data_IF_784190959948
#
_entry.id   IF_784190959948
#
_cell.length_a   1.000
_cell.length_b   1.000
_cell.length_c   1.000
_cell.angle_alpha   90.00
_cell.angle_beta   90.00
_cell.angle_gamma   90.00
#
_symmetry.space_group_name_H-M   'P 1'
#
loop_
_entity.id
_entity.type
_entity.pdbx_description
1 polymer ?
#
# COMPACT_ATOMS: atom_id res chain seq x y z
N UNK A 1 -6.89 2.07 -31.50
CA UNK A 1 -5.73 1.98 -30.69
C UNK A 1 -5.74 2.04 -29.28
N UNK A 2 -4.94 0.40 -28.47
CA UNK A 2 -5.39 0.77 -27.21
C UNK A 2 -4.48 1.69 -26.33
N UNK A 3 -5.64 2.45 -25.76
CA UNK A 3 -5.03 3.23 -24.90
C UNK A 3 -4.42 2.80 -22.87
N UNK A 4 -3.37 2.18 -23.56
CA UNK A 4 -3.38 1.12 -22.30
C UNK A 4 -2.19 1.82 -21.16
N UNK A 5 -2.70 1.97 -20.03
CA UNK A 5 -2.03 2.42 -18.70
C UNK A 5 -1.04 2.21 -18.90
N UNK A 6 -0.93 0.88 -18.90
CA UNK A 6 0.35 -0.05 -18.59
C UNK A 6 1.52 -0.39 -20.24
N UNK A 7 2.90 0.21 -20.05
CA UNK A 7 3.79 -0.28 -21.11
C UNK A 7 3.73 -1.35 -21.20
N UNK A 8 4.01 -1.70 -23.19
CA UNK A 8 3.95 -2.84 -23.88
C UNK A 8 5.26 -3.41 -23.85
N UNK A 9 6.11 -2.66 -23.66
CA UNK A 9 7.67 -2.40 -23.86
C UNK A 9 8.84 -2.24 -22.42
N UNK A 10 10.04 -2.68 -22.87
CA UNK A 10 10.83 -2.99 -21.94
C UNK A 10 11.77 -1.36 -21.38
N UNK A 11 11.46 -1.20 -19.82
CA UNK A 11 11.71 0.34 -19.69
C UNK A 11 12.72 0.15 -18.35
N UNK A 12 13.92 -0.77 -19.56
CA UNK A 12 15.12 -0.94 -18.85
C UNK A 12 15.28 0.29 -17.16
N UNK A 13 16.07 1.13 -17.99
CA UNK A 13 16.12 2.19 -17.02
C UNK A 13 15.40 2.63 -16.09
N UNK A 14 14.04 2.55 -16.17
CA UNK A 14 13.51 2.23 -14.93
C UNK A 14 13.09 1.76 -14.02
N UNK A 15 13.62 0.09 -14.85
CA UNK A 15 13.97 -1.12 -14.05
C UNK A 15 14.63 -1.14 -12.95
N UNK A 16 16.13 -0.77 -13.62
CA UNK A 16 17.11 -0.55 -13.16
C UNK A 16 17.22 0.22 -11.65
N UNK A 17 16.81 1.46 -11.86
CA UNK A 17 16.69 2.55 -10.94
C UNK A 17 15.71 1.82 -9.56
N UNK A 18 14.47 1.52 -10.08
CA UNK A 18 13.27 1.57 -9.04
C UNK A 18 14.14 -0.03 -8.25
N UNK A 19 14.65 -0.78 -8.91
CA UNK A 19 15.33 -2.03 -8.24
C UNK A 19 16.73 -1.92 -7.37
N UNK A 20 17.46 -0.78 -7.52
CA UNK A 20 18.64 0.15 -7.10
C UNK A 20 18.16 0.64 -5.93
N UNK A 21 17.45 1.24 -6.13
CA UNK A 21 16.43 2.40 -5.07
C UNK A 21 15.94 1.57 -4.21
N UNK A 22 15.50 0.05 -3.94
CA UNK A 22 15.20 -0.95 -3.21
C UNK A 22 16.35 -1.66 -2.40
N UNK A 23 16.73 -1.69 -3.53
CA UNK A 23 18.14 -2.45 -2.54
C UNK A 23 18.89 -1.96 -2.19
N UNK A 24 19.32 -0.64 -2.26
CA UNK A 24 19.73 0.83 -1.34
C UNK A 24 19.44 0.82 0.09
N UNK A 25 18.11 0.76 -0.15
CA UNK A 25 17.34 1.32 1.13
C UNK A 25 17.61 0.18 1.82
N UNK A 26 17.17 -1.25 1.71
CA UNK A 26 17.36 -2.63 2.15
C UNK A 26 18.78 -2.81 2.52
N UNK A 27 19.98 -2.62 1.70
CA UNK A 27 21.36 -2.28 2.54
C UNK A 27 21.71 -1.44 3.14
N UNK A 28 21.05 -0.03 2.97
CA UNK A 28 21.35 1.02 4.35
C UNK A 28 20.72 0.32 5.67
N UNK A 29 19.73 -0.37 5.77
CA UNK A 29 18.93 -0.80 6.55
C UNK A 29 19.86 -2.30 7.47
N UNK A 30 20.53 -2.88 6.56
CA UNK A 30 21.50 -4.07 6.94
C UNK A 30 23.02 -3.92 7.37
N UNK A 31 23.33 -2.63 6.95
CA UNK A 31 24.59 -2.20 7.23
C UNK A 31 25.07 -1.35 8.29
N UNK A 32 25.77 -2.49 9.87
CA UNK A 32 26.05 -1.91 10.83
C UNK A 32 26.44 -0.34 10.90
N UNK A 33 26.90 0.10 10.25
CA UNK A 33 27.31 1.24 10.47
C UNK A 33 26.05 2.10 10.21
N UNK A 34 25.04 2.20 9.27
CA UNK A 34 23.94 3.10 8.37
C UNK A 34 22.77 2.20 9.70
N UNK A 35 22.87 1.35 10.18
CA UNK A 35 21.54 0.16 11.05
C UNK A 35 21.45 1.31 12.26
N UNK A 36 22.40 1.74 12.42
CA UNK A 36 22.64 2.50 14.01
C UNK A 36 21.32 3.88 13.93
N UNK A 37 21.75 4.40 12.49
CA UNK A 37 20.73 5.52 12.61
C UNK A 37 18.89 5.52 11.98
N UNK A 38 18.83 4.51 11.48
CA UNK A 38 17.93 3.47 11.26
C UNK A 38 17.16 3.44 12.59
N UNK A 39 17.78 2.77 13.68
CA UNK A 39 17.37 2.44 14.56
C UNK A 39 16.99 3.81 15.57
N UNK A 40 17.65 4.79 15.23
CA UNK A 40 17.32 6.18 16.22
C UNK A 40 16.55 6.65 15.44
N UNK A 41 15.89 6.37 14.24
CA UNK A 41 15.01 6.97 13.33
C UNK A 41 13.50 6.72 13.51
N UNK A 42 13.56 4.92 14.04
CA UNK A 42 12.98 4.07 14.12
C UNK A 42 12.36 4.27 15.41
N UNK A 43 13.26 4.88 16.63
CA UNK A 43 12.81 4.87 18.10
C UNK A 43 12.69 6.41 18.24
N UNK A 44 13.34 7.72 17.19
CA UNK A 44 12.63 9.19 17.19
C UNK A 44 11.28 9.12 16.77
N UNK A 45 10.62 8.02 15.88
CA UNK A 45 9.78 8.28 15.32
C UNK A 45 8.72 8.13 15.95
N UNK A 46 8.67 6.74 16.40
CA UNK A 46 8.03 6.17 17.74
C UNK A 46 7.54 6.72 18.85
N UNK A 47 8.40 7.30 18.89
CA UNK A 47 8.00 7.81 20.43
C UNK A 47 7.19 9.53 20.17
N UNK A 48 7.48 10.40 18.97
CA UNK A 48 6.92 11.27 18.15
C UNK A 48 5.58 10.95 18.41
N UNK A 49 5.04 9.72 17.51
CA UNK A 49 4.08 9.03 17.65
C UNK A 49 3.17 9.06 18.63
N UNK A 50 3.94 8.05 19.57
CA UNK A 50 2.98 7.46 20.67
C UNK A 50 3.32 7.69 22.02
N UNK A 51 3.87 8.88 22.68
CA UNK A 51 4.40 9.34 23.43
C UNK A 51 2.72 10.30 23.78
N UNK A 52 2.08 10.62 22.73
CA UNK A 52 1.13 11.78 23.00
C UNK A 52 -0.20 10.47 23.34
N UNK A 53 -0.45 9.40 22.91
CA UNK A 53 -0.86 8.65 23.46
C UNK A 53 -1.35 8.97 24.67
N UNK A 54 -0.91 8.74 25.72
CA UNK A 54 -1.06 9.22 27.25
C UNK A 54 -1.25 10.22 27.63
N UNK A 55 -1.26 11.30 26.74
CA UNK A 55 -0.83 12.76 27.33
C UNK A 55 -2.79 12.77 26.31
N UNK A 56 -3.08 12.58 25.69
CA UNK A 56 -3.94 13.18 24.71
C UNK A 56 -5.56 11.87 24.51
N UNK A 57 -5.97 11.74 24.99
CA UNK A 57 -7.77 11.08 24.77
C UNK A 57 -7.77 11.02 23.34
N UNK A 58 -7.79 12.47 22.75
CA UNK A 58 -8.52 12.62 21.14
C UNK A 58 -7.45 12.31 20.61
N UNK A 59 -5.91 11.88 20.81
CA UNK A 59 -4.91 11.41 20.37
C UNK A 59 -5.42 10.22 19.88
N UNK A 60 -5.45 9.26 21.04
CA UNK A 60 -6.02 8.43 21.50
C UNK A 60 -7.06 7.37 20.61
N UNK A 61 -7.79 8.01 21.40
CA UNK A 61 -9.25 7.58 20.37
C UNK A 61 -9.33 7.99 19.14
N UNK A 62 -8.75 8.92 18.20
CA UNK A 62 -8.61 8.64 16.73
C UNK A 62 -7.77 7.58 16.38
N UNK A 63 -6.39 7.11 17.16
CA UNK A 63 -5.64 6.47 15.85
C UNK A 63 -5.82 4.43 17.22
N UNK A 64 -6.95 4.88 17.85
CA UNK A 64 -7.29 3.75 17.89
C UNK A 64 -8.21 3.02 16.94
N UNK A 65 -9.02 4.24 16.39
CA UNK A 65 -10.06 4.00 15.79
C UNK A 65 -9.37 3.61 13.86
N UNK A 66 -8.27 4.78 14.16
CA UNK A 66 -7.31 4.06 12.94
C UNK A 66 -6.90 2.69 12.42
N UNK A 67 -6.96 1.88 13.58
CA UNK A 67 -6.24 0.88 14.24
C UNK A 67 -6.91 -0.29 14.12
N UNK A 68 -8.20 -0.09 14.32
CA UNK A 68 -9.13 -1.50 14.36
C UNK A 68 -9.34 -1.70 12.79
N UNK A 69 -9.27 -3.35 12.57
CA UNK A 69 -9.85 -4.17 11.00
C UNK A 69 -10.56 -3.49 10.48
N UNK A 70 -11.80 -2.69 11.09
CA UNK A 70 -12.65 -2.22 9.91
C UNK A 70 -12.34 -0.79 9.28
N UNK A 71 -10.96 -0.42 10.12
CA UNK A 71 -10.76 0.98 9.10
C UNK A 71 -9.84 0.31 8.15
N UNK A 72 -9.40 -0.63 7.97
CA UNK A 72 -8.69 -1.08 6.88
C UNK A 72 -9.13 -1.12 5.57
N UNK A 73 -10.53 -1.75 6.12
CA UNK A 73 -11.78 -2.22 5.04
C UNK A 73 -12.03 -1.29 4.55
N UNK A 74 -12.36 0.55 5.12
CA UNK A 74 -12.72 1.94 5.00
C UNK A 74 -12.05 2.30 4.13
N UNK A 75 -10.21 2.01 4.37
CA UNK A 75 -9.20 3.06 3.70
C UNK A 75 -9.36 1.86 2.28
N UNK A 76 -9.45 0.83 2.20
CA UNK A 76 -9.50 0.16 1.15
C UNK A 76 -10.45 0.18 -0.25
N UNK A 77 -11.71 0.62 0.56
CA UNK A 77 -12.85 1.09 0.16
C UNK A 77 -12.48 2.69 -0.78
N UNK A 78 -12.00 3.34 0.08
CA UNK A 78 -11.52 4.55 -0.45
C UNK A 78 -10.57 4.53 -1.42
N UNK A 79 -9.71 3.66 -1.96
CA UNK A 79 -8.64 3.50 -2.47
C UNK A 79 -8.83 2.83 -3.56
N UNK A 80 -9.95 1.98 -3.75
CA UNK A 80 -10.75 1.36 -4.50
C UNK A 80 -11.50 2.31 -5.78
N UNK A 81 -12.25 3.54 -4.91
CA UNK A 81 -13.03 4.70 -5.44
C UNK A 81 -11.94 5.15 -6.54
N UNK A 82 -10.98 5.84 -6.15
CA UNK A 82 -9.86 6.18 -6.80
C UNK A 82 -9.69 5.52 -8.15
N UNK A 83 -9.51 4.00 -7.91
CA UNK A 83 -9.35 3.48 -9.19
C UNK A 83 -10.68 3.47 -10.41
N UNK A 84 -11.60 3.33 -9.53
CA UNK A 84 -13.37 2.84 -9.99
C UNK A 84 -13.77 4.04 -10.36
N UNK A 85 -13.65 5.68 -10.07
CA UNK A 85 -14.14 6.92 -10.43
C UNK A 85 -13.31 7.64 -11.62
N UNK A 86 -14.24 7.12 -12.63
CA UNK A 86 -13.82 7.82 -14.19
C UNK A 86 -13.18 9.49 -14.56
N UNK A 87 -13.32 10.04 -13.45
CA UNK A 87 -13.08 11.39 -13.99
C UNK A 87 -12.14 12.20 -12.75
N UNK A 88 -11.37 11.13 -11.88
CA UNK A 88 -10.29 12.00 -11.09
C UNK A 88 -8.68 11.61 -11.80
N UNK A 89 -8.93 10.61 -12.15
CA UNK A 89 -7.43 10.54 -12.57
C UNK A 89 -7.31 9.14 -14.14
N UNK A 90 -8.46 8.09 -14.25
CA UNK A 90 -8.66 7.29 -15.45
C UNK A 90 -9.84 7.96 -16.29
N UNK A 91 -10.08 7.63 -17.50
CA UNK A 91 -11.03 7.86 -18.67
C UNK A 91 -11.64 6.80 -19.47
N UNK A 92 -12.55 6.49 -19.80
CA UNK A 92 -13.47 5.36 -20.24
C UNK A 92 -12.59 3.61 -19.77
N UNK A 93 -12.14 3.09 -20.80
CA UNK A 93 -11.59 1.68 -20.94
C UNK A 93 -10.60 1.58 -19.91
N UNK A 94 -9.66 3.22 -19.60
CA UNK A 94 -8.56 2.86 -18.84
C UNK A 94 -9.17 3.04 -17.13
N UNK A 95 -10.17 3.08 -17.31
CA UNK A 95 -11.22 2.77 -15.48
C UNK A 95 -10.83 1.19 -15.16
N UNK A 96 -11.09 0.17 -16.33
CA UNK A 96 -11.07 -1.01 -16.45
C UNK A 96 -9.51 -1.48 -16.27
N UNK A 97 -9.21 -0.86 -17.02
CA UNK A 97 -7.27 -1.18 -17.05
C UNK A 97 -6.47 -0.80 -15.89
N UNK A 98 -7.14 0.04 -15.09
CA UNK A 98 -6.38 0.75 -13.80
C UNK A 98 -6.75 -0.22 -12.64
N UNK A 99 -8.08 -0.80 -12.53
CA UNK A 99 -8.73 -1.60 -11.99
C UNK A 99 -8.41 -2.92 -11.50
N UNK A 100 -8.11 -3.63 -13.03
CA UNK A 100 -7.99 -4.78 -13.28
C UNK A 100 -6.16 -5.02 -13.06
N UNK A 101 -5.59 -3.87 -13.20
CA UNK A 101 -4.49 -4.01 -13.06
C UNK A 101 -3.63 -3.62 -11.80
N UNK A 102 -4.28 -3.14 -11.20
CA UNK A 102 -4.21 -3.15 -9.63
C UNK A 102 -4.36 -4.38 -8.89
N UNK A 103 -5.33 -5.39 -9.39
CA UNK A 103 -5.83 -6.75 -8.95
C UNK A 103 -4.59 -7.29 -9.05
N UNK A 104 -3.97 -7.84 -10.31
CA UNK A 104 -2.69 -8.48 -10.84
C UNK A 104 -1.81 -7.71 -10.16
N UNK A 105 -1.47 -6.08 -9.83
CA UNK A 105 -0.09 -5.54 -9.31
C UNK A 105 0.06 -6.53 -7.53
N UNK A 106 -1.72 -6.54 -6.76
CA UNK A 106 -1.65 -6.80 -5.71
C UNK A 106 -1.34 -8.63 -5.81
N UNK A 107 -2.03 -9.15 -6.54
CA UNK A 107 -1.61 -10.94 -6.61
C UNK A 107 -0.03 -10.82 -6.94
N UNK A 108 0.56 -10.54 -7.77
CA UNK A 108 2.15 -10.35 -7.85
C UNK A 108 2.75 -9.72 -6.57
N UNK A 109 2.55 -8.66 -5.94
CA UNK A 109 2.96 -7.94 -4.44
C UNK A 109 2.64 -9.33 -3.15
N UNK A 110 1.80 -10.00 -3.49
CA UNK A 110 1.40 -11.38 -2.61
C UNK A 110 2.79 -12.13 -2.89
N UNK A 111 2.81 -12.75 -4.00
CA UNK A 111 3.97 -13.48 -4.17
C UNK A 111 5.65 -13.02 -4.00
N UNK A 112 5.45 -11.38 -4.08
CA UNK A 112 6.99 -10.64 -3.78
C UNK A 112 6.99 -11.05 -1.96
N UNK A 113 5.91 -10.36 -1.62
CA UNK A 113 5.86 -10.13 -0.40
C UNK A 113 6.15 -11.47 0.69
N UNK A 114 5.28 -12.46 0.32
CA UNK A 114 5.42 -14.32 1.13
C UNK A 114 7.20 -14.72 0.19
N UNK A 115 6.84 -14.86 -0.82
CA UNK A 115 8.82 -14.87 -0.46
C UNK A 115 10.06 -13.72 0.53
N UNK A 116 9.45 -12.56 0.30
CA UNK A 116 10.62 -11.88 0.87
C UNK A 116 10.24 -11.95 2.30
N UNK A 117 9.21 -12.25 3.48
CA UNK A 117 9.20 -12.47 4.41
C UNK A 117 9.42 -13.77 4.75
N UNK A 118 8.89 -14.83 4.22
CA UNK A 118 10.02 -16.30 4.27
C UNK A 118 11.44 -15.82 4.63
N UNK A 119 11.98 -15.60 3.17
CA UNK A 119 13.71 -15.01 3.34
C UNK A 119 13.88 -14.30 4.34
N UNK A 120 13.08 -13.32 5.12
CA UNK A 120 13.61 -12.00 5.77
C UNK A 120 13.81 -13.11 7.21
N UNK A 121 12.61 -14.22 7.36
CA UNK A 121 12.66 -15.00 8.63
C UNK A 121 13.99 -15.78 8.81
N UNK A 122 13.80 -16.25 7.15
CA UNK A 122 15.12 -17.27 7.29
C UNK A 122 16.60 -17.01 7.66
N UNK A 123 16.80 -15.78 7.45
CA UNK A 123 18.35 -15.26 7.39
C UNK A 123 18.31 -13.82 8.75
N UNK A 124 16.88 -14.18 9.50
CA UNK A 124 17.18 -13.34 10.85
C UNK A 124 16.88 -11.92 10.71
N UNK A 125 16.11 -11.71 9.86
CA UNK A 125 15.93 -9.35 9.53
C UNK A 125 14.54 -10.07 10.10
N UNK A 126 13.51 -10.69 10.72
CA UNK A 126 12.06 -10.65 11.24
C UNK A 126 12.42 -10.00 12.66
N UNK A 127 11.82 -9.01 13.08
CA UNK A 127 12.00 -8.44 14.47
C UNK A 127 10.15 -8.17 14.39
N UNK A 128 10.05 -8.07 16.08
CA UNK A 128 8.77 -7.59 16.45
C UNK A 128 8.39 -5.86 16.42
N UNK A 129 7.52 -5.80 16.62
CA UNK A 129 6.97 -4.48 16.83
C UNK A 129 7.37 -3.36 17.75
N UNK A 130 7.67 -2.47 17.87
CA UNK A 130 7.78 -1.19 18.95
C UNK A 130 7.29 -1.58 20.09
N UNK A 131 5.86 -1.88 20.47
CA UNK A 131 5.33 -2.07 21.25
C UNK A 131 5.53 -3.35 22.49
N UNK A 132 5.32 -4.62 21.54
CA UNK A 132 6.26 -5.83 21.73
C UNK A 132 7.87 -5.65 22.61
N UNK A 133 8.74 -4.78 22.06
CA UNK A 133 9.91 -4.42 22.69
C UNK A 133 10.57 -3.63 23.77
N UNK A 134 9.46 -2.08 23.20
CA UNK A 134 10.11 -1.23 24.56
C UNK A 134 8.70 -1.26 25.58
N UNK A 135 9.12 -1.22 26.79
CA UNK A 135 8.25 -1.65 28.37
C UNK A 135 7.61 -0.51 28.23
N UNK A 136 8.28 0.75 28.11
CA UNK A 136 7.54 2.06 28.07
C UNK A 136 6.67 2.36 27.17
N UNK A 137 6.22 1.47 26.07
CA UNK A 137 5.32 1.75 24.64
C UNK A 137 3.67 1.78 25.15
N UNK A 138 3.48 3.24 25.27
CA UNK A 138 1.58 3.15 25.29
C UNK A 138 0.71 2.06 24.33
N UNK A 139 0.48 1.16 24.85
CA UNK A 139 -0.60 0.31 24.25
C UNK A 139 -2.31 0.58 24.16
N UNK A 140 -2.27 1.13 23.10
CA UNK A 140 -4.00 0.85 22.64
C UNK A 140 -4.94 -0.21 23.66
N UNK A 141 -4.50 -0.87 23.22
CA UNK A 141 -5.60 -2.38 23.82
C UNK A 141 -5.59 -2.17 25.35
N UNK A 142 -4.76 -1.46 26.14
CA UNK A 142 -4.72 -1.89 27.35
C UNK A 142 -5.59 -0.46 27.54
N UNK A 143 -5.88 0.95 26.73
CA UNK A 143 -6.55 1.61 27.31
C UNK A 143 -7.96 1.52 26.65
N UNK A 144 -8.38 0.74 25.91
CA UNK A 144 -9.51 0.29 24.46
C UNK A 144 -9.52 -1.17 24.46
N UNK A 145 -9.55 -1.94 25.33
CA UNK A 145 -9.60 -3.49 25.69
C UNK A 145 -11.11 -3.99 24.96
N UNK A 146 -12.11 -3.16 24.65
CA UNK A 146 -13.01 -3.63 24.37
C UNK A 146 -13.03 -3.87 22.89
N UNK A 147 -11.90 -3.12 22.09
CA UNK A 147 -11.74 -2.84 20.89
C UNK A 147 -10.65 -3.91 20.45
N UNK A 148 -10.01 -4.54 20.97
CA UNK A 148 -9.51 -5.49 20.99
C UNK A 148 -10.37 -6.78 20.13
N UNK A 149 -11.66 -7.30 20.43
CA UNK A 149 -12.78 -7.95 19.63
C UNK A 149 -13.30 -7.36 18.53
N UNK A 150 -12.92 -5.95 17.68
CA UNK A 150 -12.86 -5.52 16.96
C UNK A 150 -11.59 -5.51 16.08
N UNK A 151 -10.51 -6.33 16.26
CA UNK A 151 -9.35 -6.93 16.01
C UNK A 151 -8.31 -5.02 15.86
N UNK A 152 -8.45 -4.54 16.67
CA UNK A 152 -7.36 -3.11 17.26
C UNK A 152 -5.90 -3.96 16.81
N UNK A 153 -5.26 -3.07 16.33
CA UNK A 153 -3.72 -3.62 16.26
C UNK A 153 -2.79 -2.86 16.64
N UNK A 154 -1.97 -3.39 17.72
CA UNK A 154 -0.96 -2.17 18.16
C UNK A 154 0.31 -3.09 18.55
N UNK A 155 0.40 -3.96 18.29
CA UNK A 155 1.22 -4.89 18.23
C UNK A 155 1.36 -6.31 16.86
N UNK A 156 3.30 -6.43 16.78
CA UNK A 156 2.99 -7.51 15.65
C UNK A 156 4.31 -8.51 16.32
N UNK A 157 4.18 -9.59 16.38
CA UNK A 157 5.64 -10.23 16.92
C UNK A 157 6.38 -10.54 15.66
N UNK A 158 5.76 -10.20 14.13
CA UNK A 158 6.60 -10.22 12.98
C UNK A 158 6.58 -8.79 12.44
N UNK A 159 6.83 -7.97 12.58
CA UNK A 159 6.63 -6.89 12.20
C UNK A 159 6.84 -6.38 10.69
N UNK A 160 8.53 -6.66 10.87
CA UNK A 160 8.98 -6.75 9.22
C UNK A 160 9.12 -7.42 8.33
N UNK A 161 8.94 -7.84 7.30
CA UNK A 161 8.47 -6.28 6.60
C UNK A 161 7.20 -5.56 6.74
N UNK A 162 6.48 -4.34 6.61
CA UNK A 162 5.31 -3.81 7.18
C UNK A 162 4.68 -4.11 5.55
N UNK A 163 3.51 -4.88 5.78
CA UNK A 163 2.40 -5.35 4.87
C UNK A 163 1.86 -4.60 4.41
N UNK A 164 1.27 -3.62 5.34
CA UNK A 164 -0.28 -2.72 5.59
C UNK A 164 0.67 -1.71 4.19
N UNK A 165 1.39 -1.26 4.56
CA UNK A 165 2.29 -0.29 3.88
C UNK A 165 2.55 -0.41 2.75
N UNK A 166 2.96 -1.74 2.07
CA UNK A 166 3.17 -2.14 0.91
C UNK A 166 1.98 -2.37 -0.09
N UNK A 167 1.13 -2.24 0.55
CA UNK A 167 -0.33 -2.54 -0.15
C UNK A 167 -0.68 -0.77 -0.89
N UNK A 168 -0.77 0.12 0.57
CA UNK A 168 -0.68 1.60 0.11
C UNK A 168 0.03 2.16 -0.52
N UNK A 169 1.71 1.73 -0.73
CA UNK A 169 2.49 2.02 -1.21
C UNK A 169 1.97 2.30 -2.74
N UNK A 170 2.08 0.65 -2.84
CA UNK A 170 1.94 -0.19 -4.65
C UNK A 170 0.75 0.74 -5.23
N UNK A 171 -0.85 1.14 -4.10
CA UNK A 171 -1.57 2.20 -4.51
C UNK A 171 -1.41 3.14 -5.45
N UNK A 172 -0.45 4.11 -4.78
CA UNK A 172 -0.04 5.14 -4.77
C UNK A 172 1.32 5.31 -6.04
N UNK A 173 1.80 4.41 -5.97
CA UNK A 173 2.84 3.74 -7.02
C UNK A 173 1.68 4.00 -8.55
N UNK A 174 1.01 2.95 -8.54
CA UNK A 174 -0.59 2.50 -9.58
C UNK A 174 -0.95 4.06 -10.00
N UNK A 175 -1.54 4.73 -8.82
CA UNK A 175 -1.82 5.77 -9.55
C UNK A 175 -1.11 7.09 -10.09
N UNK A 176 -0.07 6.99 -9.58
CA UNK A 176 0.88 8.06 -10.20
C UNK A 176 1.33 7.97 -11.47
N UNK A 177 1.09 6.17 -12.41
CA UNK A 177 1.36 6.52 -13.82
C UNK A 177 -0.10 7.46 -14.40
N UNK A 178 -1.23 7.89 -13.91
CA UNK A 178 -2.17 8.70 -14.22
C UNK A 178 -2.14 10.33 -13.35
N UNK A 179 -1.92 10.36 -12.74
CA UNK A 179 -1.75 11.49 -11.48
C UNK A 179 -0.26 12.40 -11.96
N UNK A 180 -1.01 13.77 -12.04
CA UNK A 180 0.26 14.21 -12.12
C UNK A 180 -0.19 15.68 -11.54
N UNK A 181 1.13 16.76 -10.88
CA UNK A 181 0.86 17.76 -10.22
C UNK A 181 0.32 17.62 -8.80
N UNK A 182 -0.94 18.61 -8.65
CA UNK A 182 -1.45 18.22 -7.28
C UNK A 182 -2.08 16.84 -6.80
N UNK A 183 -2.67 16.59 -7.44
CA UNK A 183 -3.25 15.42 -7.99
C UNK A 183 -2.08 14.07 -6.91
N UNK A 184 -1.14 14.14 -7.62
CA UNK A 184 0.03 13.50 -7.69
C UNK A 184 0.62 13.64 -5.77
N UNK A 185 0.60 14.72 -5.59
CA UNK A 185 0.45 15.38 -4.12
C UNK A 185 -0.03 14.60 -3.13
N UNK A 186 -1.97 14.91 -3.47
CA UNK A 186 -2.70 14.59 -2.78
C UNK A 186 -2.55 12.33 -2.16
N UNK A 187 -2.44 11.84 -3.52
CA UNK A 187 -2.05 10.73 -3.15
C UNK A 187 -1.09 9.95 -2.61
N UNK A 188 0.15 10.62 -2.38
CA UNK A 188 1.08 10.33 -1.46
C UNK A 188 0.85 10.95 -0.39
N UNK A 189 -0.06 12.13 -0.17
CA UNK A 189 -0.78 12.73 1.39
C UNK A 189 -1.32 11.78 1.79
N UNK A 190 -2.56 11.34 0.68
CA UNK A 190 -3.13 10.28 1.76
C UNK A 190 -2.59 8.64 2.11
N UNK A 191 -1.42 8.38 1.07
CA UNK A 191 -0.32 7.28 1.43
C UNK A 191 -0.05 7.38 2.56
N UNK A 192 0.49 8.55 3.19
CA UNK A 192 0.85 8.89 4.35
C UNK A 192 -0.09 8.78 5.27
N UNK A 193 -0.91 9.49 5.25
CA UNK A 193 -2.28 9.24 6.36
C UNK A 193 -2.39 8.39 6.62
N UNK A 194 -2.58 7.30 5.70
CA UNK A 194 -3.00 5.65 5.96
C UNK A 194 -2.11 4.96 6.30
N UNK A 195 -0.90 5.03 6.10
CA UNK A 195 0.33 4.37 7.37
C UNK A 195 0.08 4.33 8.26
N UNK A 196 0.20 5.67 8.51
CA UNK A 196 0.46 6.47 10.02
C UNK A 196 -0.38 5.49 11.12
N UNK A 197 -1.88 4.79 11.00
CA UNK A 197 -2.38 4.56 12.54
C UNK A 197 -1.63 3.17 12.91
N UNK A 198 -0.98 2.57 12.01
CA UNK A 198 -0.11 1.66 12.51
C UNK A 198 1.03 1.78 13.06
N UNK A 199 1.92 2.70 12.61
CA UNK A 199 2.71 3.46 13.33
C UNK A 199 2.90 3.89 14.28
N UNK A 200 1.58 4.62 14.87
CA UNK A 200 1.49 5.43 15.89
C UNK A 200 0.63 4.53 16.93
N UNK A 201 0.27 3.27 16.61
CA UNK A 201 0.03 2.52 17.15
C UNK A 201 0.76 1.12 17.75
N UNK A 202 2.00 1.47 16.89
CA UNK A 202 3.10 0.70 16.79
C UNK A 202 3.30 -0.93 17.30
N UNK A 203 3.01 -0.85 16.34
CA UNK A 203 2.27 -2.42 15.14
C UNK A 203 3.38 -2.41 14.51
N UNK A 204 4.12 -1.42 13.71
CA UNK A 204 5.00 -1.43 13.12
C UNK A 204 5.88 -0.09 13.27
N UNK A 205 7.54 -0.21 13.10
CA UNK A 205 8.40 0.48 13.37
C UNK A 205 8.59 1.56 11.73
N UNK A 206 8.74 2.44 11.92
CA UNK A 206 9.31 3.50 10.72
C UNK A 206 9.77 2.78 9.63
N UNK A 207 10.82 1.71 9.50
CA UNK A 207 11.57 1.03 8.51
C UNK A 207 11.42 -0.22 8.27
N UNK A 208 9.93 -0.58 9.05
CA UNK A 208 8.92 -1.37 8.46
C UNK A 208 8.03 -1.29 7.25
N UNK A 209 8.07 0.22 7.31
CA UNK A 209 7.04 0.50 5.85
C UNK A 209 8.05 1.07 4.99
N UNK A 210 8.94 2.20 5.80
CA UNK A 210 9.92 2.96 4.75
C UNK A 210 11.04 2.09 4.25
N UNK A 211 11.85 0.67 4.74
CA UNK A 211 12.45 0.33 3.83
C UNK A 211 11.83 -1.38 3.95
N UNK A 212 11.27 -2.25 4.51
CA UNK A 212 10.08 -3.54 4.27
C UNK A 212 9.06 -3.30 2.86
N UNK A 213 8.30 -2.53 3.47
CA UNK A 213 7.21 -1.86 2.36
C UNK A 213 7.25 -1.29 1.03
N UNK A 214 8.12 -0.24 1.63
CA UNK A 214 8.85 0.36 0.27
C UNK A 214 9.41 -1.09 -0.59
N UNK A 215 10.42 -1.83 -0.24
CA UNK A 215 11.16 -2.82 -1.17
C UNK A 215 10.11 -3.63 -1.73
N UNK A 216 9.08 -3.82 -1.09
CA UNK A 216 8.26 -4.78 -1.55
C UNK A 216 7.20 -4.05 -2.51
N UNK A 217 6.86 -3.12 -2.32
CA UNK A 217 5.81 -2.23 -3.22
C UNK A 217 7.09 -1.97 -4.79
N UNK A 218 8.29 -1.46 -4.62
CA UNK A 218 8.67 -1.05 -5.57
C UNK A 218 9.33 -2.49 -6.31
N UNK A 219 10.09 -3.53 -6.03
CA UNK A 219 10.23 -4.66 -6.46
C UNK A 219 8.68 -5.25 -7.50
N UNK A 220 7.71 -5.22 -6.86
CA UNK A 220 6.20 -5.68 -7.35
C UNK A 220 6.25 -4.37 -8.64
N UNK A 221 6.12 -3.08 -8.70
CA UNK A 221 5.69 -2.35 -9.27
C UNK A 221 6.80 -2.39 -10.48
N UNK A 222 8.29 -2.98 -10.34
CA UNK A 222 9.54 -1.88 -11.18
C UNK A 222 8.95 -3.36 -12.33
N UNK A 223 9.04 -4.47 -11.62
CA UNK A 223 8.72 -5.80 -12.57
C UNK A 223 7.28 -6.03 -12.86
N UNK A 224 6.30 -5.75 -12.75
CA UNK A 224 5.10 -5.24 -13.09
C UNK A 224 5.07 -4.12 -14.10
N UNK A 225 5.33 -3.19 -13.90
CA UNK A 225 5.04 -1.80 -14.98
C UNK A 225 6.47 -1.43 -15.55
N UNK A 226 7.49 -2.02 -15.58
CA UNK A 226 8.67 -1.21 -16.56
C UNK A 226 9.02 -2.64 -17.22
N UNK A 227 8.33 -3.77 -16.98
CA UNK A 227 8.24 -4.96 -18.25
C UNK A 227 6.86 -4.98 -18.65
N UNK A 228 6.86 -5.44 -19.90
CA UNK A 228 5.72 -5.89 -20.88
C UNK A 228 4.45 -6.78 -19.81
N UNK A 229 4.88 -7.41 -18.65
CA UNK A 229 3.92 -8.76 -17.67
C UNK A 229 2.61 -7.79 -17.49
N UNK A 230 2.46 -6.55 -17.28
CA UNK A 230 0.80 -5.95 -16.86
C UNK A 230 0.41 -5.79 -17.77
N UNK A 231 0.76 -4.94 -18.85
CA UNK A 231 0.14 -4.85 -19.66
C UNK A 231 -0.55 -6.04 -20.43
N UNK A 232 0.15 -7.03 -20.73
CA UNK A 232 0.17 -8.43 -21.53
C UNK A 232 -1.22 -8.92 -20.27
N UNK A 233 -0.89 -8.91 -19.20
CA UNK A 233 -1.93 -10.06 -18.39
C UNK A 233 -3.16 -9.17 -18.29
N UNK A 234 -2.93 -7.63 -18.03
CA UNK A 234 -4.29 -7.16 -18.01
C UNK A 234 -5.03 -6.88 -19.28
N UNK A 235 -4.27 -6.88 -20.71
CA UNK A 235 -5.32 -7.01 -21.60
C UNK A 235 -6.21 -8.35 -21.47
N UNK A 236 -5.55 -9.61 -21.35
CA UNK A 236 -5.96 -10.68 -21.76
C UNK A 236 -7.18 -10.74 -20.93
N UNK A 237 -6.82 -10.42 -19.32
CA UNK A 237 -8.19 -10.58 -18.22
C UNK A 237 -9.27 -9.46 -18.89
N UNK A 238 -9.08 -8.39 -19.28
CA UNK A 238 -9.83 -7.47 -19.85
C UNK A 238 -10.22 -7.80 -21.25
N UNK A 239 -9.91 -8.42 -22.51
CA UNK A 239 -10.39 -9.71 -23.33
C UNK A 239 -11.44 -10.43 -22.87
N UNK A 240 -11.39 -10.98 -21.52
CA UNK A 240 -11.82 -11.70 -20.99
C UNK A 240 -13.36 -11.31 -20.21
N UNK A 241 -13.27 -10.64 -19.39
CA UNK A 241 -14.03 -9.88 -18.84
C UNK A 241 -14.71 -8.35 -19.12
N UNK A 242 -14.79 -8.22 -20.27
CA UNK A 242 -14.98 -6.67 -21.10
C UNK A 242 -16.62 -7.36 -21.20
N UNK A 243 -16.86 -8.33 -21.82
CA UNK A 243 -18.00 -9.24 -22.59
C UNK A 243 -19.20 -9.08 -21.37
N UNK A 244 -18.49 -9.23 -19.99
CA UNK A 244 -19.35 -9.52 -18.78
C UNK A 244 -20.02 -7.83 -18.42
N UNK A 245 -18.61 -7.17 -18.21
CA UNK A 245 -18.88 -5.77 -17.79
C UNK A 245 -19.57 -4.56 -18.94
N UNK A 246 -19.76 -5.28 -20.00
CA UNK A 246 -20.36 -4.50 -21.09
C UNK A 246 -22.18 -4.81 -20.68
N UNK A 247 -22.15 -6.43 -20.76
CA UNK A 247 -23.09 -6.82 -20.37
C UNK A 247 -23.90 -6.06 -18.70
N UNK A 248 -23.80 -6.15 -17.75
CA UNK A 248 -23.74 -5.50 -16.40
C UNK A 248 -23.90 -4.07 -16.70
N UNK A 249 -23.57 -3.44 -17.40
CA UNK A 249 -23.12 -1.68 -17.77
C UNK A 249 -24.81 -1.61 -18.64
N UNK A 250 -25.60 -2.53 -19.48
CA UNK A 250 -26.83 -2.53 -20.08
C UNK A 250 -27.98 -1.94 -18.35
N UNK A 251 -27.59 -2.35 -17.12
CA UNK A 251 -28.90 -2.45 -15.89
C UNK A 251 -28.33 -0.74 -14.83
N UNK A 252 -29.42 -0.73 -14.50
CA UNK A 252 -29.22 0.03 -13.34
C UNK A 252 -29.13 -0.86 -12.25
N UNK A 253 -27.80 -0.34 -11.32
CA UNK A 253 -27.48 0.70 -11.19
C UNK A 253 -25.80 0.69 -11.93
N UNK A 254 -25.48 -0.23 -12.48
CA UNK A 254 -24.20 -0.48 -13.14
C UNK A 254 -24.17 0.56 -14.26
N UNK A 255 -25.06 0.94 -14.87
CA UNK A 255 -25.00 1.94 -15.77
C UNK A 255 -24.34 3.27 -15.99
N UNK A 256 -25.10 3.80 -14.78
CA UNK A 256 -24.20 4.93 -14.06
C UNK A 256 -22.86 4.80 -13.72
N UNK A 257 -22.19 3.78 -13.73
CA UNK A 257 -20.60 3.89 -13.76
C UNK A 257 -20.06 3.41 -14.88
N UNK A 258 -18.95 4.67 -15.12
CA UNK A 258 -18.42 4.59 -16.67
C UNK A 258 -17.16 3.16 -16.87
N UNK A 259 -16.93 2.96 -15.40
CA UNK A 259 -16.45 1.46 -15.46
C UNK A 259 -17.02 0.52 -16.29
N UNK A 260 -19.14 0.14 -16.31
CA UNK A 260 -19.66 -0.68 -16.36
C UNK A 260 -19.93 0.27 -18.34
N UNK A 261 -20.29 1.03 -18.36
CA UNK A 261 -20.52 1.63 -19.29
C UNK A 261 -19.62 3.04 -20.32
N UNK A 262 -18.26 2.72 -20.44
CA UNK A 262 -18.02 3.70 -20.76
C UNK A 262 -18.35 4.49 -22.09
N UNK A 263 -19.38 4.39 -22.63
CA UNK A 263 -19.95 5.43 -24.08
C UNK A 263 -20.92 6.03 -23.40
N UNK A 264 -21.22 5.78 -22.09
CA UNK A 264 -22.69 7.13 -21.59
C UNK A 264 -22.56 8.21 -21.40
N UNK A 265 -21.12 8.70 -21.67
CA UNK A 265 -20.79 9.93 -21.33
C UNK A 265 -19.64 10.60 -22.30
N UNK A 266 -20.65 10.85 -23.38
CA UNK A 266 -20.18 11.94 -24.45
C UNK A 266 -20.03 13.31 -23.86
#
# INVERSE_FOLDING_TARGET
>A
MSNSLYSTEWRIKPLIALNSIAFLLLISWLLPTTRLLWDRFDYFLFTLLNDPIETSEIWATIWAVGSVRLTDIAVGLVMLSFLLWGRLLFRGEQIRSAFIGFIVLLIMMLLVRVGFTEFSELVGWGRASPTMLLPESVRLSEIFPEWVALGLKDSSSQSFPGDHASVILLWALNLSLAAKGWRCAVIWALAVVFMLPRLVAGAHWGTDDFVGGLFISLMTFSWACCTPLLATVTGKLLNILAPIFNYLGRYQPFAWFEFFNPTSVK
#
